data_IF_571009022995
#
_entry.id   IF_571009022995
#
_cell.length_a   1.000
_cell.length_b   1.000
_cell.length_c   1.000
_cell.angle_alpha   90.00
_cell.angle_beta   90.00
_cell.angle_gamma   90.00
#
_symmetry.space_group_name_H-M   'P 1'
#
loop_
_entity.id
_entity.type
_entity.pdbx_description
1 polymer ?
#
# COMPACT_ATOMS: atom_id res chain seq x y z
N UNK A 1 2.76 11.06 -15.08
CA UNK A 1 3.59 10.08 -14.12
C UNK A 1 2.73 9.18 -13.60
N UNK A 2 3.24 8.25 -13.28
CA UNK A 2 2.50 7.33 -12.51
C UNK A 2 3.29 6.99 -10.80
N UNK A 3 2.86 6.01 -10.01
CA UNK A 3 3.56 5.83 -8.55
C UNK A 3 2.60 4.19 -8.66
N UNK A 4 3.42 3.34 -8.60
CA UNK A 4 2.97 2.25 -7.82
C UNK A 4 3.04 2.20 -6.41
N UNK A 5 2.37 2.69 -5.59
CA UNK A 5 2.33 2.38 -4.03
C UNK A 5 2.04 1.30 -3.19
N UNK A 6 2.12 0.40 -3.99
CA UNK A 6 2.66 -1.17 -3.17
C UNK A 6 2.58 -2.48 -4.28
N UNK A 7 3.54 -2.64 -4.22
CA UNK A 7 4.54 -3.67 -4.78
C UNK A 7 5.29 -4.46 -3.96
N UNK A 8 5.89 -5.90 -3.95
CA UNK A 8 6.36 -7.09 -3.50
C UNK A 8 7.78 -7.05 -4.44
N UNK A 9 8.63 -6.46 -4.66
CA UNK A 9 10.08 -6.67 -5.68
C UNK A 9 10.90 -7.38 -4.77
N UNK A 10 10.91 -7.53 -3.22
CA UNK A 10 11.24 -8.28 -2.68
C UNK A 10 11.29 -10.09 -2.49
N UNK A 11 10.01 -10.78 -3.37
CA UNK A 11 9.43 -12.23 -3.39
C UNK A 11 10.30 -12.67 -4.40
N UNK A 12 10.75 -13.47 -4.39
CA UNK A 12 11.37 -14.69 -5.23
C UNK A 12 11.07 -14.66 -6.79
N UNK A 13 9.69 -14.79 -6.96
CA UNK A 13 9.24 -13.96 -8.10
C UNK A 13 9.96 -13.36 -9.05
N UNK A 14 10.39 -12.26 -8.70
CA UNK A 14 11.00 -11.36 -9.27
C UNK A 14 13.00 -11.60 -9.47
N UNK A 15 13.19 -12.38 -8.22
CA UNK A 15 14.75 -12.81 -8.22
C UNK A 15 15.65 -12.82 -9.42
N UNK A 16 15.28 -13.62 -10.32
CA UNK A 16 16.14 -13.89 -11.40
C UNK A 16 16.08 -12.74 -12.63
N UNK A 17 14.83 -11.97 -12.49
CA UNK A 17 14.86 -10.56 -13.82
C UNK A 17 14.80 -9.52 -12.81
N UNK A 18 14.92 -8.83 -11.83
CA UNK A 18 13.84 -7.81 -10.75
C UNK A 18 14.84 -6.72 -11.71
N UNK A 19 15.84 -6.31 -12.07
CA UNK A 19 16.13 -5.07 -12.76
C UNK A 19 15.24 -5.19 -13.92
N UNK A 20 15.50 -6.17 -14.50
CA UNK A 20 14.84 -6.35 -15.91
C UNK A 20 12.77 -5.34 -15.57
N UNK A 21 12.48 -6.23 -14.07
CA UNK A 21 11.00 -5.30 -13.67
C UNK A 21 10.60 -4.49 -13.62
N UNK A 22 11.87 -3.72 -13.01
CA UNK A 22 11.95 -2.42 -12.95
C UNK A 22 12.22 -1.25 -13.98
N UNK A 23 13.05 -1.91 -14.43
CA UNK A 23 13.59 -0.83 -15.70
C UNK A 23 12.28 -0.54 -16.63
N UNK A 24 11.36 -2.03 -16.93
CA UNK A 24 10.16 -1.98 -17.54
C UNK A 24 8.90 -1.25 -16.80
N UNK A 25 9.00 -1.06 -15.58
CA UNK A 25 8.31 0.09 -14.86
C UNK A 25 8.49 1.72 -15.31
N UNK A 26 9.61 2.12 -15.06
CA UNK A 26 10.17 3.15 -15.77
C UNK A 26 10.25 3.61 -16.47
N UNK A 27 10.16 2.65 -17.90
CA UNK A 27 9.71 2.51 -19.50
C UNK A 27 8.98 3.05 -19.60
N UNK A 28 7.82 2.24 -18.86
CA UNK A 28 5.91 2.73 -18.62
C UNK A 28 6.25 3.92 -17.66
N UNK A 29 6.62 4.71 -17.63
CA UNK A 29 6.74 6.09 -17.32
C UNK A 29 6.52 5.58 -15.54
N UNK A 30 6.52 4.77 -14.71
CA UNK A 30 6.28 4.72 -12.96
C UNK A 30 7.27 5.17 -12.71
N UNK A 31 7.96 6.22 -12.24
CA UNK A 31 8.55 7.00 -11.75
C UNK A 31 8.73 6.80 -10.00
N UNK A 32 8.20 6.00 -9.34
CA UNK A 32 8.59 5.69 -8.26
C UNK A 32 7.74 4.72 -7.91
N UNK A 33 8.43 3.58 -7.13
CA UNK A 33 7.47 2.04 -6.53
C UNK A 33 7.60 1.95 -4.74
N UNK A 34 6.96 2.02 -4.24
CA UNK A 34 6.95 1.54 -2.86
C UNK A 34 6.81 0.14 -2.79
N UNK A 35 8.32 -0.81 -2.42
CA UNK A 35 8.21 -2.06 -1.92
C UNK A 35 8.30 -2.15 -0.83
N UNK A 36 7.02 -3.58 -0.31
CA UNK A 36 6.17 -3.35 1.31
C UNK A 36 6.57 -4.65 1.93
N UNK A 37 7.21 -4.00 3.08
CA UNK A 37 7.91 -5.40 4.17
C UNK A 37 6.62 -6.08 5.11
N UNK A 38 6.70 -7.03 5.04
CA UNK A 38 5.69 -8.26 5.30
C UNK A 38 6.32 -8.90 6.79
N UNK A 39 7.69 -8.88 6.99
CA UNK A 39 8.37 -9.36 8.19
C UNK A 39 9.63 -8.37 8.64
N UNK A 40 9.89 -7.73 9.51
CA UNK A 40 10.53 -6.92 10.18
C UNK A 40 11.69 -7.49 10.19
N UNK A 41 11.89 -8.63 10.60
CA UNK A 41 13.14 -9.58 11.02
C UNK A 41 14.01 -9.71 9.57
N UNK A 42 13.32 -9.44 8.29
CA UNK A 42 13.62 -8.97 6.99
C UNK A 42 14.08 -8.46 6.13
N UNK A 43 14.30 -6.97 6.84
CA UNK A 43 14.17 -5.72 6.71
C UNK A 43 15.19 -5.54 6.00
N UNK A 44 16.04 -5.88 6.02
CA UNK A 44 17.68 -5.82 6.03
C UNK A 44 17.82 -6.21 3.94
N UNK A 45 16.72 -6.82 3.68
CA UNK A 45 16.98 -7.81 2.29
C UNK A 45 15.75 -6.38 1.59
N UNK A 46 14.74 -6.06 2.56
CA UNK A 46 13.64 -4.78 1.53
C UNK A 46 14.90 -3.57 1.47
N UNK A 47 15.47 -2.85 2.69
CA UNK A 47 16.22 -2.00 2.64
C UNK A 47 16.99 -2.19 1.40
N UNK A 48 18.19 -3.49 0.86
CA UNK A 48 19.01 -3.13 0.09
C UNK A 48 17.92 -2.85 -0.97
N UNK A 49 16.91 -3.84 -1.33
CA UNK A 49 16.66 -3.26 -2.42
C UNK A 49 16.39 -1.84 -2.69
N UNK A 50 15.55 -1.53 -2.05
CA UNK A 50 15.45 0.06 -1.93
C UNK A 50 16.27 0.84 -1.93
N UNK A 51 17.73 0.56 -1.09
CA UNK A 51 18.87 1.20 -1.88
C UNK A 51 19.53 0.87 -3.30
N UNK A 52 19.46 -0.02 -3.86
CA UNK A 52 19.44 -0.65 -5.03
C UNK A 52 19.15 0.61 -6.12
N UNK A 53 18.25 0.87 -6.16
CA UNK A 53 17.22 1.69 -7.37
C UNK A 53 16.74 2.87 -6.63
N UNK A 54 17.02 3.89 -7.39
CA UNK A 54 16.85 5.09 -7.20
C UNK A 54 15.10 5.69 -7.01
N UNK A 55 14.60 5.06 -8.31
CA UNK A 55 13.31 4.58 -7.88
C UNK A 55 12.29 3.99 -7.03
N UNK A 56 13.17 3.29 -5.89
CA UNK A 56 12.21 2.08 -5.46
C UNK A 56 12.44 3.18 -3.87
N UNK A 57 11.21 3.12 -2.94
CA UNK A 57 11.19 2.96 -1.26
C UNK A 57 10.63 1.79 -1.03
N UNK A 58 10.74 2.08 0.47
CA UNK A 58 9.92 0.92 0.89
C UNK A 58 9.10 1.09 2.52
N UNK A 59 8.25 0.34 2.74
CA UNK A 59 8.18 0.40 4.33
C UNK A 59 8.58 -0.54 4.86
N UNK A 60 8.59 -0.68 6.39
CA UNK A 60 8.99 -1.72 7.65
C UNK A 60 7.59 -1.81 8.47
N UNK A 61 7.54 -3.34 8.23
CA UNK A 61 6.40 -4.01 9.22
C UNK A 61 5.82 -5.27 9.10
N UNK A 62 5.09 -5.75 9.64
CA UNK A 62 4.60 -7.30 9.76
C UNK A 62 3.39 -7.40 9.60
N UNK A 63 3.07 -8.32 8.24
CA UNK A 63 2.07 -8.52 8.01
C UNK A 63 1.38 -9.81 8.86
N UNK A 64 -0.24 -9.23 8.86
CA UNK A 64 -0.94 -9.59 9.96
C UNK A 64 -0.67 -11.70 10.03
N UNK A 65 -0.93 -12.38 8.69
CA UNK A 65 -0.42 -13.45 8.56
C UNK A 65 0.97 -14.24 9.11
N UNK A 66 2.18 -13.14 9.66
CA UNK A 66 3.23 -13.08 10.26
C UNK A 66 3.10 -13.05 11.48
N UNK A 67 2.18 -12.37 12.02
CA UNK A 67 2.31 -11.48 13.30
C UNK A 67 3.00 -12.36 14.47
N UNK A 68 2.05 -13.58 14.49
CA UNK A 68 2.98 -14.83 15.88
C UNK A 68 4.02 -14.73 15.73
N UNK A 69 5.02 -14.48 14.92
CA UNK A 69 5.99 -14.65 15.02
C UNK A 69 7.40 -13.60 15.54
N UNK A 70 6.61 -12.07 15.32
CA UNK A 70 7.15 -11.24 15.49
C UNK A 70 6.55 -10.37 16.67
N UNK A 71 5.91 -11.43 18.04
CA UNK A 71 5.37 -10.32 18.80
C UNK A 71 6.02 -9.43 20.34
N UNK A 72 7.58 -9.63 19.73
CA UNK A 72 8.58 -8.62 19.96
C UNK A 72 9.14 -7.60 19.56
N UNK A 73 7.80 -7.37 18.31
CA UNK A 73 8.88 -6.30 17.52
C UNK A 73 7.90 -5.44 18.20
N UNK A 74 8.60 -3.67 18.41
CA UNK A 74 7.61 -3.06 19.34
C UNK A 74 7.77 -2.21 18.42
N UNK A 75 6.98 -1.19 18.53
CA UNK A 75 6.83 0.43 18.56
C UNK A 75 8.16 1.18 17.89
N UNK A 76 9.01 0.93 19.40
CA UNK A 76 10.25 1.85 19.13
C UNK A 76 11.14 1.31 18.16
N UNK A 77 11.26 0.00 17.71
CA UNK A 77 11.74 -0.88 16.75
C UNK A 77 11.84 -0.28 15.73
N UNK A 78 10.46 -0.31 14.88
CA UNK A 78 9.84 0.59 13.93
C UNK A 78 10.46 1.69 13.55
N UNK A 79 10.16 2.34 14.78
CA UNK A 79 10.52 3.82 14.64
C UNK A 79 11.84 4.56 14.03
N UNK A 80 12.85 3.60 14.76
CA UNK A 80 14.19 3.31 14.43
C UNK A 80 14.35 2.82 13.33
N UNK A 81 13.63 1.69 12.96
CA UNK A 81 13.60 1.21 11.25
C UNK A 81 13.48 2.65 10.37
N UNK A 82 12.63 3.02 10.71
CA UNK A 82 11.78 3.90 9.83
C UNK A 82 12.97 5.28 9.60
N UNK A 83 13.86 5.42 10.75
CA UNK A 83 15.01 7.04 10.39
C UNK A 83 15.27 6.95 9.40
N UNK A 84 15.67 5.65 8.69
CA UNK A 84 16.10 5.22 7.25
C UNK A 84 15.53 6.14 5.62
N UNK A 85 16.59 7.02 5.60
CA UNK A 85 15.40 7.67 4.07
C UNK A 85 14.47 7.15 2.98
N UNK A 86 15.13 6.15 2.87
CA UNK A 86 14.53 5.01 2.04
C UNK A 86 12.86 4.50 2.69
N UNK A 87 12.90 4.66 3.64
CA UNK A 87 11.87 3.83 4.86
C UNK A 87 10.89 5.37 4.82
N UNK A 88 9.93 4.91 4.03
CA UNK A 88 8.47 5.95 3.50
C UNK A 88 7.05 5.74 4.00
N UNK A 89 6.92 4.50 5.26
CA UNK A 89 5.42 4.02 5.38
C UNK A 89 5.69 2.90 6.55
N UNK A 90 5.15 2.65 7.42
CA UNK A 90 5.18 2.14 8.37
C UNK A 90 4.14 1.03 7.49
N UNK A 91 4.52 -0.75 7.87
CA UNK A 91 3.34 -1.80 7.62
C UNK A 91 3.91 -2.61 6.10
N UNK A 92 3.59 -3.44 5.15
CA UNK A 92 2.08 -3.68 5.91
C UNK A 92 1.55 -4.17 7.37
N UNK A 93 0.48 -3.96 7.65
CA UNK A 93 -0.05 -4.33 8.97
C UNK A 93 -1.21 -4.25 9.08
N UNK A 94 -1.86 -5.22 9.59
CA UNK A 94 -3.71 -5.08 9.93
C UNK A 94 -4.36 -6.23 10.27
N UNK A 95 -5.45 -6.40 9.47
CA UNK A 95 -6.21 -7.86 9.96
C UNK A 95 -6.43 -8.50 8.97
N UNK A 96 -6.12 -9.78 8.82
CA UNK A 96 -6.39 -10.79 7.33
C UNK A 96 -7.17 -12.49 8.39
N UNK A 97 -8.89 -11.59 8.28
CA UNK A 97 -9.60 -13.21 9.18
C UNK A 97 -9.52 -14.36 8.11
N UNK A 98 -9.22 -14.19 6.79
CA UNK A 98 -10.11 -15.02 5.80
C UNK A 98 -8.80 -16.14 5.53
N UNK A 99 -7.27 -16.10 6.26
CA UNK A 99 -6.89 -17.54 6.18
C UNK A 99 -6.47 -17.45 7.82
N UNK A 100 -6.32 -18.72 8.43
CA UNK A 100 -6.11 -18.76 9.77
C UNK A 100 -4.01 -18.93 9.85
N UNK A 101 -4.11 -18.44 9.52
CA UNK A 101 -2.47 -18.26 9.76
C UNK A 101 -1.47 -17.86 10.90
N UNK A 102 -2.41 -16.97 11.51
CA UNK A 102 -1.80 -16.16 12.73
C UNK A 102 -3.15 -15.81 13.34
N UNK A 103 -3.28 -16.13 14.70
CA UNK A 103 -3.91 -15.96 15.80
C UNK A 103 -4.95 -14.60 15.63
N UNK A 104 -5.99 -14.46 16.28
CA UNK A 104 -6.54 -12.75 15.86
C UNK A 104 -6.06 -11.87 16.97
N UNK A 105 -5.95 -12.20 18.20
CA UNK A 105 -4.94 -11.46 19.15
C UNK A 105 -2.93 -11.26 18.57
N UNK A 106 -2.86 -12.03 18.14
CA UNK A 106 -1.30 -11.50 17.41
C UNK A 106 -1.41 -10.80 16.46
N UNK A 107 -2.70 -10.73 15.71
CA UNK A 107 -2.85 -9.85 14.59
C UNK A 107 -3.00 -8.18 15.20
N UNK A 108 -3.65 -8.44 16.10
CA UNK A 108 -4.30 -6.89 16.85
C UNK A 108 -3.11 -6.72 17.50
N UNK A 109 -2.26 -7.06 18.36
CA UNK A 109 -1.37 -6.89 19.37
C UNK A 109 -0.39 -6.10 17.53
N UNK A 110 0.47 -6.77 16.91
CA UNK A 110 0.99 -6.25 15.57
C UNK A 110 0.57 -4.93 15.20
N UNK A 111 -0.50 -5.01 14.93
CA UNK A 111 -0.85 -4.04 14.31
C UNK A 111 -1.57 -2.20 15.03
N UNK A 112 -1.74 -2.63 16.45
CA UNK A 112 -1.61 -1.86 17.76
C UNK A 112 -0.01 -0.99 17.78
N UNK A 113 0.45 -1.99 17.52
CA UNK A 113 2.65 -1.57 17.79
C UNK A 113 2.81 -0.51 16.19
N UNK A 114 2.19 -0.85 15.40
CA UNK A 114 2.58 -0.36 13.98
C UNK A 114 1.50 1.20 13.90
N UNK A 115 0.54 1.42 14.60
CA UNK A 115 -0.52 2.52 14.43
C UNK A 115 0.37 3.45 15.64
N UNK A 116 1.30 3.05 16.60
CA UNK A 116 1.72 3.80 17.65
C UNK A 116 2.82 3.99 16.74
N UNK A 117 3.36 3.40 16.07
CA UNK A 117 4.70 3.64 15.01
C UNK A 117 4.22 4.92 14.27
N UNK A 118 3.09 4.99 13.15
CA UNK A 118 2.66 5.59 12.27
C UNK A 118 2.33 7.03 13.24
N UNK A 119 1.61 6.69 14.62
CA UNK A 119 2.00 8.13 14.97
C UNK A 119 3.18 8.85 15.41
N UNK A 120 3.98 8.17 16.12
CA UNK A 120 5.14 8.76 16.44
C UNK A 120 5.74 9.44 15.40
N UNK A 121 5.86 8.74 13.93
CA UNK A 121 6.66 9.03 13.33
C UNK A 121 6.01 9.88 12.43
N UNK A 122 4.70 9.89 12.12
CA UNK A 122 3.89 10.46 10.69
C UNK A 122 3.97 10.37 9.61
N UNK A 123 4.64 8.49 9.59
CA UNK A 123 4.31 8.05 8.59
C UNK A 123 3.41 7.31 8.18
N UNK A 124 2.53 7.54 7.17
CA UNK A 124 1.48 6.60 6.65
C UNK A 124 1.55 4.97 6.91
N UNK A 125 0.81 4.46 7.85
CA UNK A 125 0.58 3.16 7.84
C UNK A 125 -0.16 2.86 6.47
N UNK A 126 0.36 1.37 6.07
CA UNK A 126 0.16 0.46 4.85
C UNK A 126 -1.01 -0.59 5.82
N UNK A 127 -1.97 -0.38 5.40
CA UNK A 127 -2.85 -1.08 6.57
C UNK A 127 -3.77 -2.12 5.30
N UNK A 128 -3.70 -3.83 5.95
CA UNK A 128 -4.15 -4.81 4.95
C UNK A 128 -5.72 -5.20 5.64
N UNK A 129 -6.29 -5.30 5.14
CA UNK A 129 -7.65 -5.55 5.92
C UNK A 129 -8.24 -7.09 4.79
N UNK A 130 -8.84 -7.95 5.40
CA UNK A 130 -9.27 -9.23 4.87
C UNK A 130 -10.42 -9.19 5.47
N UNK A 131 -11.32 -9.41 5.29
CA UNK A 131 -12.86 -10.47 6.25
C UNK A 131 -12.80 -9.59 7.97
N UNK A 132 -12.05 -8.98 7.66
CA UNK A 132 -12.28 -7.75 9.55
C UNK A 132 -12.75 -6.98 9.35
N UNK A 133 -13.91 -6.20 8.64
CA UNK A 133 -14.36 -5.21 8.18
C UNK A 133 -14.54 -3.87 9.52
N UNK A 134 -15.69 -4.64 10.43
CA UNK A 134 -16.08 -4.61 11.54
C UNK A 134 -14.84 -4.11 12.95
N UNK A 135 -14.07 -5.16 12.99
CA UNK A 135 -12.33 -5.01 14.34
C UNK A 135 -11.46 -3.93 13.60
N UNK A 136 -11.78 -3.76 11.90
CA UNK A 136 -10.58 -2.94 11.63
C UNK A 136 -11.11 -1.33 12.05
N UNK A 137 -12.24 -1.18 11.39
CA UNK A 137 -13.06 0.36 11.42
C UNK A 137 -12.93 0.69 13.38
N UNK A 138 -13.17 -0.40 14.01
CA UNK A 138 -13.12 -0.12 15.58
C UNK A 138 -12.05 0.25 16.04
N UNK A 139 -11.16 -0.47 15.75
CA UNK A 139 -9.99 -0.26 16.30
C UNK A 139 -9.16 1.04 15.17
N UNK A 140 -9.16 1.44 14.16
CA UNK A 140 -9.15 2.80 13.45
C UNK A 140 -9.67 4.06 14.21
N UNK A 141 -10.44 3.89 14.67
CA UNK A 141 -11.51 4.38 15.41
C UNK A 141 -11.02 4.97 16.80
N UNK A 142 -11.19 4.33 17.71
CA UNK A 142 -10.20 4.04 18.81
C UNK A 142 -8.98 4.69 19.10
N UNK A 143 -8.31 4.12 17.46
CA UNK A 143 -6.80 4.66 18.24
C UNK A 143 -6.74 5.75 17.24
N UNK A 144 -7.48 6.58 16.80
CA UNK A 144 -7.50 8.18 15.96
C UNK A 144 -7.98 9.05 16.79
N UNK A 145 -8.74 8.33 17.99
CA UNK A 145 -9.13 8.70 19.18
C UNK A 145 -8.38 9.22 20.15
N UNK A 146 -7.27 8.39 19.82
CA UNK A 146 -5.55 9.02 21.39
C UNK A 146 -5.03 9.91 20.27
N UNK A 147 -5.02 10.19 18.88
CA UNK A 147 -4.14 10.94 18.32
C UNK A 147 -4.04 10.80 16.56
N UNK A 148 -4.45 11.52 15.95
CA UNK A 148 -4.19 11.08 14.71
C UNK A 148 -3.13 10.70 14.27
N UNK A 149 -2.94 9.77 12.83
CA UNK A 149 -1.97 9.05 12.24
C UNK A 149 -2.45 9.09 10.55
N UNK A 150 -1.83 9.04 9.46
CA UNK A 150 -2.01 9.01 8.51
C UNK A 150 -1.96 7.43 8.32
N UNK A 151 -2.74 7.27 7.23
CA UNK A 151 -3.10 5.68 7.22
C UNK A 151 -3.41 5.69 5.84
N UNK A 152 -3.02 4.54 5.05
CA UNK A 152 -3.97 3.99 3.44
C UNK A 152 -4.52 2.52 3.65
N UNK A 153 -5.68 2.35 3.24
CA UNK A 153 -6.66 0.80 3.16
C UNK A 153 -5.84 0.66 1.44
N UNK A 154 -4.69 -0.17 1.98
CA UNK A 154 -4.07 -0.67 0.58
C UNK A 154 -5.15 -1.93 0.04
N UNK A 155 -5.14 -2.13 -1.44
CA UNK A 155 -5.46 -3.45 -2.12
C UNK A 155 -6.95 -3.55 -1.53
N UNK A 156 -7.77 -1.73 -2.17
CA UNK A 156 -9.17 -2.24 -1.00
C UNK A 156 -10.38 -3.02 -1.91
N UNK A 157 -10.59 -4.23 -1.11
CA UNK A 157 -11.27 -5.48 -1.34
C UNK A 157 -12.71 -5.48 -0.32
N UNK A 158 -12.53 -4.52 0.99
CA UNK A 158 -13.76 -4.32 1.59
C UNK A 158 -14.78 -3.60 1.52
N UNK A 159 -16.31 -3.70 2.24
CA UNK A 159 -17.29 -3.17 2.36
C UNK A 159 -17.35 -1.97 1.97
N UNK A 160 -18.16 -1.18 1.40
CA UNK A 160 -18.60 0.26 1.42
C UNK A 160 -18.43 0.82 3.31
N UNK A 161 -19.01 0.74 4.19
CA UNK A 161 -18.52 0.84 5.58
C UNK A 161 -17.43 1.45 5.94
N UNK A 162 -16.20 0.17 5.72
CA UNK A 162 -15.15 0.43 6.13
C UNK A 162 -14.44 1.53 4.91
N UNK A 163 -14.65 1.92 3.70
CA UNK A 163 -14.24 2.65 3.05
C UNK A 163 -14.15 4.31 3.64
N UNK A 164 -15.69 4.20 4.14
CA UNK A 164 -16.21 5.55 4.24
C UNK A 164 -15.61 5.88 5.67
N UNK A 165 -15.97 4.70 6.42
CA UNK A 165 -14.99 4.67 7.87
C UNK A 165 -13.50 5.29 7.22
N UNK A 166 -13.17 5.07 6.83
CA UNK A 166 -11.74 5.29 7.16
C UNK A 166 -11.15 6.47 6.53
N UNK A 167 -12.13 6.91 5.38
CA UNK A 167 -12.39 8.38 4.28
C UNK A 167 -12.68 9.32 5.55
N UNK A 168 -13.91 9.14 6.92
CA UNK A 168 -13.99 10.11 7.70
C UNK A 168 -13.10 9.84 8.92
N UNK A 169 -12.18 8.87 9.04
CA UNK A 169 -10.74 9.31 9.84
C UNK A 169 -9.53 9.70 9.29
N UNK A 170 -9.97 10.51 7.64
CA UNK A 170 -8.55 11.36 6.91
C UNK A 170 -7.62 10.34 6.66
N UNK A 171 -8.01 9.05 6.27
CA UNK A 171 -6.96 7.80 5.64
C UNK A 171 -7.43 8.16 3.95
N UNK A 172 -6.29 7.21 3.52
CA UNK A 172 -6.51 6.96 1.85
C UNK A 172 -6.93 6.04 1.37
N UNK A 173 -7.39 5.51 -0.04
CA UNK A 173 -7.51 4.05 -0.33
C UNK A 173 -6.98 3.67 -1.98
N UNK A 174 -5.97 2.69 -1.66
CA UNK A 174 -5.88 2.72 -3.17
C UNK A 174 -6.03 1.35 -3.87
N UNK A 175 -6.44 1.48 -4.91
CA UNK A 175 -6.78 0.36 -5.86
C UNK A 175 -6.24 -0.43 -6.83
N UNK A 176 -5.90 -1.59 -6.62
CA UNK A 176 -5.00 -2.39 -7.19
C UNK A 176 -6.28 -3.11 -8.61
N UNK A 177 -5.35 -4.11 -9.21
CA UNK A 177 -5.79 -4.99 -10.30
C UNK A 177 -7.33 -5.26 -10.03
N UNK A 178 -7.46 -5.53 -9.19
CA UNK A 178 -9.40 -6.54 -8.48
C UNK A 178 -9.92 -4.95 -9.43
N UNK A 179 -10.18 -3.65 -9.19
CA UNK A 179 -10.86 -2.73 -9.46
C UNK A 179 -10.99 -3.06 -11.87
N UNK A 180 -10.43 -3.70 -12.18
CA UNK A 180 -9.89 -3.85 -13.46
C UNK A 180 -11.05 -4.90 -13.87
N UNK A 181 -11.17 -5.96 -12.66
CA UNK A 181 -11.73 -7.40 -12.63
C UNK A 181 -13.23 -7.10 -13.25
N UNK A 182 -14.27 -7.86 -13.96
CA UNK A 182 -15.19 -7.71 -14.48
C UNK A 182 -16.11 -7.96 -13.44
N UNK A 183 -15.90 -8.67 -12.58
CA UNK A 183 -17.02 -8.91 -10.82
C UNK A 183 -17.01 -8.11 -10.04
N UNK A 184 -15.91 -6.91 -10.07
CA UNK A 184 -15.72 -5.85 -9.05
C UNK A 184 -16.67 -4.85 -9.23
N UNK A 185 -18.00 -4.43 -9.24
CA UNK A 185 -18.87 -3.80 -9.57
C UNK A 185 -18.64 -3.02 -8.19
N UNK A 186 -18.79 -3.62 -7.28
CA UNK A 186 -18.97 -2.99 -5.72
C UNK A 186 -17.89 -2.33 -5.32
N UNK A 187 -16.69 -2.61 -5.60
CA UNK A 187 -14.89 -1.80 -5.60
C UNK A 187 -14.88 -0.63 -6.73
N UNK A 188 -15.56 -0.74 -7.49
CA UNK A 188 -15.33 0.52 -8.87
C UNK A 188 -16.55 1.54 -8.26
N UNK A 189 -18.11 1.16 -7.63
CA UNK A 189 -18.71 1.87 -7.05
C UNK A 189 -17.99 2.79 -5.67
N UNK A 190 -16.73 2.04 -4.72
CA UNK A 190 -16.53 2.53 -3.12
C UNK A 190 -15.83 3.66 -4.44
N UNK A 191 -14.79 3.08 -5.19
CA UNK A 191 -13.77 4.33 -5.85
C UNK A 191 -14.71 5.53 -6.81
N UNK A 192 -15.93 5.06 -6.77
CA UNK A 192 -16.54 6.41 -7.47
C UNK A 192 -16.71 7.44 -6.35
N UNK A 193 -17.01 7.20 -4.67
CA UNK A 193 -17.38 8.05 -4.00
C UNK A 193 -15.86 8.45 -3.14
N UNK A 194 -14.89 7.99 -3.33
CA UNK A 194 -13.76 8.47 -2.04
C UNK A 194 -13.36 9.66 -3.30
N UNK A 195 -13.62 10.90 -2.22
CA UNK A 195 -12.76 12.02 -2.63
C UNK A 195 -11.65 11.59 -3.42
N UNK A 196 -11.19 12.72 -4.50
CA UNK A 196 -10.49 12.94 -5.59
C UNK A 196 -9.11 13.27 -4.73
N UNK A 197 -9.18 13.43 -3.80
CA UNK A 197 -7.71 13.74 -2.87
C UNK A 197 -7.16 12.84 -1.80
N UNK A 198 -8.21 11.26 -2.04
CA UNK A 198 -7.84 10.53 -1.16
C UNK A 198 -7.36 9.14 -1.72
N UNK A 199 -7.70 8.57 -3.42
CA UNK A 199 -7.45 8.24 -4.36
C UNK A 199 -5.82 7.61 -4.70
N UNK A 200 -5.30 6.52 -4.41
CA UNK A 200 -4.38 5.98 -4.94
C UNK A 200 -4.57 4.94 -5.93
N UNK A 201 -3.35 4.58 -6.64
CA UNK A 201 -3.23 3.56 -7.60
C UNK A 201 -1.86 2.71 -7.18
N UNK A 202 -2.01 1.32 -7.11
CA UNK A 202 -0.87 0.03 -7.32
C UNK A 202 -1.20 -1.26 -7.70
N UNK A 203 -0.34 -1.82 -7.73
CA UNK A 203 -0.18 -3.23 -8.41
C UNK A 203 -0.82 -4.78 -6.88
N UNK A 204 0.40 -4.19 -6.00
CA UNK A 204 0.25 -5.42 -5.65
C UNK A 204 0.90 -6.58 -6.08
N UNK A 205 2.03 -6.22 -7.12
CA UNK A 205 2.68 -7.19 -7.47
C UNK A 205 3.42 -8.39 -6.72
N UNK A 206 3.94 -9.32 -7.03
CA UNK A 206 3.49 -10.74 -7.96
C UNK A 206 2.06 -10.85 -8.28
N UNK A 207 0.92 -10.17 -7.27
CA UNK A 207 -0.40 -10.90 -7.51
C UNK A 207 -1.50 -9.69 -8.43
N UNK A 208 -2.73 -10.51 -8.10
CA UNK A 208 -3.81 -9.56 -8.81
C UNK A 208 -3.74 -8.47 -10.25
N UNK A 209 -2.59 -9.20 -10.90
CA UNK A 209 -2.52 -8.72 -12.87
C UNK A 209 -3.63 -8.09 -13.17
N UNK A 210 -3.60 -6.85 -13.67
CA UNK A 210 -4.87 -6.31 -13.74
C UNK A 210 -5.38 -6.76 -15.41
N UNK A 211 -6.59 -6.38 -15.95
CA UNK A 211 -7.16 -7.25 -17.20
C UNK A 211 -5.96 -5.53 -18.45
N UNK A 212 -5.24 -6.22 -19.64
CA UNK A 212 -5.53 -7.48 -19.91
C UNK A 212 -4.57 -8.32 -20.04
N UNK A 213 -3.73 -8.49 -18.49
CA UNK A 213 -2.50 -9.52 -17.98
C UNK A 213 -3.66 -10.12 -16.94
N UNK A 214 -4.83 -10.17 -16.57
CA UNK A 214 -5.06 -11.16 -15.31
C UNK A 214 -4.97 -12.71 -15.78
N UNK A 215 -4.55 -12.96 -14.66
CA UNK A 215 -3.79 -14.37 -14.99
C UNK A 215 -2.49 -14.99 -14.73
N UNK A 216 -1.91 -13.41 -15.05
CA UNK A 216 -0.21 -13.79 -15.50
C UNK A 216 0.16 -13.26 -14.25
N UNK A 217 1.47 -13.73 -14.27
CA UNK A 217 2.42 -12.51 -12.70
C UNK A 217 2.24 -11.12 -13.40
N UNK A 218 1.62 -10.57 -12.03
CA UNK A 218 2.05 -8.95 -11.98
C UNK A 218 3.18 -8.44 -11.92
N UNK A 219 3.13 -7.14 -12.57
CA UNK A 219 4.27 -6.58 -11.67
C UNK A 219 4.04 -4.89 -12.18
N UNK A 220 4.85 -3.64 -11.62
CA UNK A 220 4.50 -2.44 -11.30
C UNK A 220 4.08 -1.83 -12.71
N UNK A 221 4.83 -2.50 -13.69
CA UNK A 221 4.61 -1.86 -15.19
C UNK A 221 2.81 -1.68 -15.34
N UNK A 222 2.43 -2.69 -14.31
CA UNK A 222 0.76 -3.02 -14.91
C UNK A 222 -0.07 -2.04 -14.56
N UNK A 223 0.31 -1.18 -13.18
CA UNK A 223 -0.22 0.01 -12.56
C UNK A 223 -1.15 0.77 -13.42
N UNK A 224 -0.59 0.64 -14.79
CA UNK A 224 -1.51 2.03 -15.90
C UNK A 224 -3.00 1.39 -16.22
N UNK A 225 -2.67 0.13 -15.99
CA UNK A 225 -4.34 -0.46 -16.42
C UNK A 225 -5.27 -0.36 -15.54
N UNK A 226 -4.59 -0.32 -14.11
CA UNK A 226 -6.05 0.43 -13.15
C UNK A 226 -6.19 1.47 -13.16
N UNK A 227 -5.00 2.32 -13.48
CA UNK A 227 -5.14 4.04 -13.08
C UNK A 227 -6.13 4.21 -14.51
N UNK A 228 -5.71 3.24 -15.64
CA UNK A 228 -7.20 3.90 -16.49
C UNK A 228 -8.60 3.45 -16.27
N UNK A 229 -8.96 2.16 -15.75
CA UNK A 229 -9.97 1.90 -15.36
C UNK A 229 -10.77 2.58 -13.99
N UNK A 230 -9.44 3.42 -13.55
CA UNK A 230 -10.10 4.17 -12.05
C UNK A 230 -10.17 5.64 -12.79
N UNK A 231 -10.23 5.79 -13.99
CA UNK A 231 -10.02 7.60 -14.56
C UNK A 231 -11.54 6.84 -15.39
N UNK A 232 -11.81 6.15 -16.03
CA UNK A 232 -12.90 5.88 -16.52
C UNK A 232 -13.98 5.69 -15.21
N UNK A 233 -13.96 5.15 -14.01
CA UNK A 233 -15.06 4.99 -13.17
C UNK A 233 -15.38 6.28 -12.57
N UNK A 234 -14.13 7.53 -12.44
CA UNK A 234 -14.48 8.35 -11.94
C UNK A 234 -14.80 9.64 -12.93
N UNK A 235 -14.98 9.44 -14.01
CA UNK A 235 -15.14 10.06 -15.40
C UNK A 235 -14.49 11.31 -15.74
N UNK A 236 -12.83 11.03 -15.67
CA UNK A 236 -11.67 11.84 -15.42
C UNK A 236 -10.86 11.59 -16.94
N UNK A 237 -9.96 12.07 -17.52
CA UNK A 237 -8.85 11.91 -18.23
C UNK A 237 -7.78 11.10 -17.79
N UNK A 238 -6.85 10.33 -18.45
CA UNK A 238 -5.95 9.52 -18.16
C UNK A 238 -5.00 10.44 -17.45
N UNK A 239 -4.40 11.57 -18.14
CA UNK A 239 -3.23 12.87 -17.17
C UNK A 239 -4.19 13.20 -15.98
N UNK A 240 -5.37 13.43 -16.12
CA UNK A 240 -5.70 14.06 -14.64
C UNK A 240 -6.18 12.74 -13.50
N UNK A 241 -5.90 11.17 -13.84
CA UNK A 241 -5.86 10.59 -12.69
C UNK A 241 -4.53 10.53 -12.55
N UNK A 242 -3.71 10.47 -13.57
CA UNK A 242 -2.18 10.20 -12.85
C UNK A 242 -2.07 11.42 -12.00
N UNK A 243 -2.16 12.73 -12.54
CA UNK A 243 -1.89 13.94 -11.34
C UNK A 243 -2.49 13.76 -10.11
N UNK A 244 -3.87 13.51 -10.10
CA UNK A 244 -4.50 12.78 -8.80
C UNK A 244 -3.56 12.23 -8.13
N UNK A 245 -3.90 10.57 -8.87
CA UNK A 245 -2.78 9.75 -7.98
C UNK A 245 -1.55 10.00 -7.20
N UNK A 246 -0.77 10.60 -7.99
CA UNK A 246 0.70 11.02 -7.68
C UNK A 246 0.83 11.63 -6.53
N UNK A 247 -0.21 12.77 -6.74
CA UNK A 247 -0.37 14.35 -6.07
C UNK A 247 -0.66 13.81 -4.70
N UNK A 248 -1.74 12.55 -4.73
CA UNK A 248 -1.79 11.97 -3.48
C UNK A 248 -1.01 11.57 -2.77
N UNK A 249 -0.16 10.61 -3.49
CA UNK A 249 1.04 9.58 -2.84
C UNK A 249 2.19 10.47 -2.65
N UNK A 250 2.09 11.52 -3.18
CA UNK A 250 3.56 12.49 -2.18
C UNK A 250 3.14 13.34 -1.41
N UNK A 251 1.38 13.52 -1.00
CA UNK A 251 1.34 13.97 -0.11
C UNK A 251 1.34 13.76 1.07
N UNK A 252 1.17 11.96 0.74
CA UNK A 252 0.96 10.90 1.91
C UNK A 252 2.29 10.80 2.36
N UNK A 253 2.89 10.19 1.19
CA UNK A 253 4.16 9.10 1.97
C UNK A 253 5.18 10.66 1.65
N UNK A 254 5.36 11.32 2.83
CA UNK A 254 5.78 13.07 3.06
C UNK A 254 7.28 12.52 2.84
N UNK A 255 7.86 11.52 3.50
CA UNK A 255 9.76 10.97 2.60
C UNK A 255 9.85 10.85 1.77
N UNK A 256 9.00 10.39 0.39
CA UNK A 256 8.89 10.05 -0.74
C UNK A 256 9.25 11.45 -1.79
N UNK A 257 10.42 11.82 -2.22
CA UNK A 257 10.37 13.01 -2.88
C UNK A 257 10.17 12.89 -4.44
N UNK A 258 9.45 14.17 -5.13
CA UNK A 258 8.89 13.81 -6.39
C UNK A 258 9.98 13.75 -6.90
N UNK A 259 9.97 13.00 -8.08
CA UNK A 259 11.18 12.81 -8.99
C UNK A 259 11.88 14.43 -9.74
N UNK A 260 12.78 14.56 -10.17
CA UNK A 260 13.38 15.53 -10.47
C UNK A 260 12.33 15.77 -11.98
N UNK A 261 12.11 17.02 -12.14
CA UNK A 261 11.26 17.22 -13.74
C UNK A 261 13.00 17.10 -14.86
N UNK A 262 13.20 16.19 -15.56
CA UNK A 262 13.85 16.19 -16.74
C UNK A 262 14.19 17.40 -16.95
N UNK A 263 15.85 18.56 -16.94
CA UNK A 263 15.63 19.41 -17.28
C UNK A 263 15.82 19.16 -19.23
#
# INVERSE_FOLDING_TARGET
>A
MLVDSHCHLDFADFEPERDAVVQRALDAGIKRMVTISTRVRKFDAIRTLAETYEAVYCSVGTHPNNAHEELDITADDLVRLAEHPKVVAIGEAGLDYHYDYAPKEAQQQGFLAHIDAARRTQLPLVIHARSADADMAEILEKETEKGAFPFILHCFSSGRALAEKGIELGGYISFSGILTFKNSADIREVASIVPRDRLLVETDAPYLAPVPHRGKRNEPSFVQHTAAVLAETIGVSPEEIAAITSDNVFRLFSKMPRPAEGI
#
